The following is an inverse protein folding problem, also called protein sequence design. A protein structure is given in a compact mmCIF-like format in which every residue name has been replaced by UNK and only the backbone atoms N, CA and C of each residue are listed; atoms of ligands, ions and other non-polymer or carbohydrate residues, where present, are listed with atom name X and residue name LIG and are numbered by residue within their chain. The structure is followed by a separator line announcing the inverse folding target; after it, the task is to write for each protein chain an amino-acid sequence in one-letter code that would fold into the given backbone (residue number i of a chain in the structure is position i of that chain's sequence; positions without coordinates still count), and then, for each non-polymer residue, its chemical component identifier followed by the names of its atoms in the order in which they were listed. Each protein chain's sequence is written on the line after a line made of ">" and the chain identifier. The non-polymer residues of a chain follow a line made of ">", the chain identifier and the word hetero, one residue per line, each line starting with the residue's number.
data_IF_256622875601
#
_entry.id   IF_256622875601
#
_cell.length_a   1.000
_cell.length_b   1.000
_cell.length_c   1.000
_cell.angle_alpha   90.00
_cell.angle_beta   90.00
_cell.angle_gamma   90.00
#
_symmetry.space_group_name_H-M   'P 1'
#
loop_
_entity.id
_entity.type
_entity.pdbx_description
1 polymer ?
#
# COMPACT_ATOMS: atom_id res chain seq x y z
N UNK A 1 -26.42 -7.20 9.57
CA UNK A 1 -25.52 -7.80 8.96
C UNK A 1 -25.15 -7.77 7.68
N UNK A 2 -24.15 -7.22 6.91
CA UNK A 2 -23.61 -7.47 5.39
C UNK A 2 -23.35 -8.95 5.34
N UNK A 3 -24.03 -9.78 4.77
CA UNK A 3 -23.51 -10.97 4.55
C UNK A 3 -22.28 -10.70 3.30
N UNK A 4 -21.00 -10.72 3.79
CA UNK A 4 -19.74 -10.43 2.80
C UNK A 4 -19.31 -11.60 2.23
N UNK A 5 -20.38 -12.51 2.09
CA UNK A 5 -19.96 -13.96 1.39
C UNK A 5 -20.11 -13.75 -0.50
N UNK A 6 -19.57 -12.63 -0.89
CA UNK A 6 -19.40 -12.86 -2.41
C UNK A 6 -17.72 -13.73 -2.41
N UNK A 7 -18.58 -14.69 -2.60
CA UNK A 7 -16.92 -15.62 -3.08
C UNK A 7 -16.33 -15.27 -4.08
N UNK A 8 -15.31 -15.50 -4.55
CA UNK A 8 -14.33 -15.64 -5.91
C UNK A 8 -15.29 -16.70 -6.52
N UNK A 9 -14.82 -16.07 -7.76
CA UNK A 9 -15.70 -17.04 -8.75
C UNK A 9 -15.20 -17.92 -9.06
N UNK A 10 -15.94 -19.46 -9.05
CA UNK A 10 -15.38 -20.70 -9.49
C UNK A 10 -14.55 -20.96 -10.24
N UNK A 11 -13.28 -21.30 -10.35
CA UNK A 11 -12.32 -21.32 -11.56
C UNK A 11 -11.64 -19.90 -11.49
N UNK A 12 -11.91 -18.86 -11.19
CA UNK A 12 -11.38 -17.29 -12.02
C UNK A 12 -10.11 -17.17 -11.64
N UNK A 13 -9.63 -17.95 -11.10
CA UNK A 13 -8.01 -17.56 -10.96
C UNK A 13 -7.03 -19.15 -11.57
N UNK A 14 -7.89 -19.96 -12.39
CA UNK A 14 -7.71 -21.39 -12.71
C UNK A 14 -6.01 -21.48 -13.70
N UNK A 15 -5.79 -20.25 -14.42
CA UNK A 15 -5.10 -19.90 -15.53
C UNK A 15 -3.56 -19.19 -14.77
N UNK A 16 -4.13 -18.82 -13.10
CA UNK A 16 -3.24 -18.28 -12.76
C UNK A 16 -1.87 -19.28 -11.90
N UNK A 17 -1.30 -19.89 -13.25
CA UNK A 17 -0.50 -20.97 -12.68
C UNK A 17 1.52 -20.93 -12.46
N UNK A 18 1.39 -19.46 -13.61
CA UNK A 18 2.95 -19.30 -13.41
C UNK A 18 3.40 -18.53 -12.14
N UNK A 19 4.26 -17.76 -12.28
CA UNK A 19 5.38 -17.24 -11.39
C UNK A 19 5.86 -16.05 -11.42
N UNK A 20 6.51 -15.18 -10.95
CA UNK A 20 7.06 -14.42 -11.61
C UNK A 20 6.08 -13.30 -12.40
N UNK A 21 6.81 -12.77 -13.69
CA UNK A 21 6.18 -11.86 -14.53
C UNK A 21 5.20 -12.79 -15.52
N UNK A 22 5.67 -13.74 -15.05
CA UNK A 22 4.52 -14.58 -16.20
C UNK A 22 3.20 -15.03 -15.19
N UNK A 23 3.10 -14.98 -14.40
CA UNK A 23 2.09 -14.94 -13.32
C UNK A 23 1.12 -13.61 -13.72
N UNK A 24 2.14 -12.43 -13.47
CA UNK A 24 1.40 -11.34 -13.36
C UNK A 24 0.60 -10.84 -14.98
N UNK A 25 1.15 -11.69 -15.97
CA UNK A 25 0.63 -11.51 -17.35
C UNK A 25 -0.50 -12.59 -17.60
N UNK A 26 -0.38 -13.53 -16.89
CA UNK A 26 -1.85 -14.26 -16.35
C UNK A 26 -2.60 -13.70 -15.96
N UNK A 27 -2.25 -12.92 -14.91
CA UNK A 27 -3.56 -12.32 -13.77
C UNK A 27 -4.00 -11.14 -14.92
N UNK A 28 -3.40 -10.33 -15.89
CA UNK A 28 -3.62 -9.36 -16.29
C UNK A 28 -4.75 -9.65 -17.34
N UNK A 29 -4.49 -11.06 -17.90
CA UNK A 29 -5.37 -11.62 -19.21
C UNK A 29 -6.34 -12.33 -18.12
N UNK A 30 -6.70 -12.86 -16.89
CA UNK A 30 -7.36 -13.21 -15.86
C UNK A 30 -8.65 -11.59 -15.96
N UNK A 31 -8.11 -10.84 -15.39
CA UNK A 31 -9.07 -9.51 -14.69
C UNK A 31 -8.76 -8.38 -15.92
N UNK A 32 -8.48 -8.83 -17.36
CA UNK A 32 -9.11 -7.90 -18.44
C UNK A 32 -10.17 -8.43 -19.33
N UNK A 33 -10.58 -9.96 -18.74
CA UNK A 33 -11.36 -10.80 -19.13
C UNK A 33 -12.74 -10.54 -19.14
N UNK A 34 -13.79 -10.10 -19.48
CA UNK A 34 -15.02 -9.67 -18.76
C UNK A 34 -15.57 -8.30 -18.34
N UNK A 35 -14.03 -7.49 -18.67
CA UNK A 35 -14.40 -6.01 -17.49
C UNK A 35 -15.39 -5.42 -18.84
N UNK A 36 -15.91 -4.60 -17.92
CA UNK A 36 -16.69 -3.70 -18.83
C UNK A 36 -16.94 -2.23 -18.20
N UNK A 37 -16.29 -1.51 -18.88
CA UNK A 37 -16.51 0.19 -18.77
C UNK A 37 -17.51 0.35 -18.92
N UNK A 38 -17.74 0.73 -17.36
CA UNK A 38 -19.94 1.32 -17.17
C UNK A 38 -19.65 3.12 -17.28
N UNK A 39 -18.33 3.53 -17.95
CA UNK A 39 -18.53 4.42 -18.01
C UNK A 39 -17.55 5.77 -16.51
N UNK A 40 -17.21 6.91 -16.87
CA UNK A 40 -16.77 7.79 -15.47
C UNK A 40 -17.52 8.00 -15.02
N UNK A 41 -18.98 8.25 -15.52
CA UNK A 41 -20.01 9.01 -14.92
C UNK A 41 -20.81 8.08 -13.39
N UNK A 42 -20.72 6.70 -14.28
CA UNK A 42 -21.75 5.65 -13.46
C UNK A 42 -20.52 5.38 -12.04
N UNK A 43 -19.23 5.90 -12.08
CA UNK A 43 -18.36 5.43 -10.50
C UNK A 43 -19.32 5.86 -9.06
N UNK A 44 -19.81 7.02 -9.54
CA UNK A 44 -20.22 7.47 -8.42
C UNK A 44 -21.93 6.93 -7.82
N UNK A 45 -22.78 5.65 -8.78
CA UNK A 45 -23.51 5.11 -8.78
C UNK A 45 -22.90 3.96 -7.95
N UNK A 46 -22.06 3.15 -8.30
CA UNK A 46 -21.35 2.32 -7.92
C UNK A 46 -20.97 2.53 -6.16
N UNK A 47 -20.05 3.67 -6.02
CA UNK A 47 -19.71 3.78 -4.50
C UNK A 47 -20.79 3.96 -3.42
N UNK A 48 -22.15 3.89 -3.58
CA UNK A 48 -23.44 3.72 -3.27
C UNK A 48 -23.04 2.01 -2.57
N UNK A 49 -22.33 1.10 -2.84
CA UNK A 49 -22.52 -0.45 -2.71
C UNK A 49 -21.23 -0.45 -2.34
N UNK A 50 -19.75 0.17 -2.44
CA UNK A 50 -18.61 -0.17 -3.02
C UNK A 50 -17.64 0.77 -1.37
N UNK A 51 -17.95 1.93 -1.23
CA UNK A 51 -17.44 2.52 -1.17
C UNK A 51 -18.35 3.54 0.10
N UNK A 52 -19.34 3.25 0.86
CA UNK A 52 -20.22 3.37 1.79
C UNK A 52 -19.55 2.90 3.12
N UNK A 53 -19.39 3.86 4.23
CA UNK A 53 -18.61 3.50 6.05
C UNK A 53 -19.48 2.93 6.10
N UNK A 54 -19.34 1.32 6.22
CA UNK A 54 -20.13 0.36 6.95
C UNK A 54 -19.14 -0.51 8.16
N UNK A 55 -18.00 0.30 8.24
CA UNK A 55 -16.42 -0.50 8.98
C UNK A 55 -16.21 0.24 10.37
N UNK A 56 -16.46 1.56 9.97
CA UNK A 56 -15.80 2.45 11.38
C UNK A 56 -17.13 3.31 11.80
N UNK A 57 -17.77 4.25 11.48
CA UNK A 57 -19.24 5.09 12.19
C UNK A 57 -20.25 4.23 12.20
N UNK A 58 -20.15 3.69 10.68
CA UNK A 58 -21.49 2.42 10.18
C UNK A 58 -22.63 3.57 10.23
N UNK A 59 -22.56 4.85 9.53
CA UNK A 59 -23.47 5.67 9.00
C UNK A 59 -23.97 6.14 7.64
N UNK A 60 -23.43 4.67 6.63
CA UNK A 60 -23.50 5.31 5.13
C UNK A 60 -23.28 6.02 4.41
N UNK A 61 -22.72 7.22 5.51
CA UNK A 61 -21.51 8.43 4.34
C UNK A 61 -20.86 7.84 3.60
N UNK A 62 -20.34 8.55 2.48
CA UNK A 62 -19.20 7.99 1.40
C UNK A 62 -18.07 7.69 2.10
N UNK A 63 -17.39 6.14 2.51
CA UNK A 63 -15.95 6.62 3.16
C UNK A 63 -14.54 7.21 2.29
N UNK A 64 -14.14 8.15 2.59
CA UNK A 64 -13.13 8.72 2.02
C UNK A 64 -12.11 8.68 2.89
N UNK A 65 -11.42 7.85 2.61
CA UNK A 65 -9.64 7.22 2.95
C UNK A 65 -8.71 8.87 3.07
N UNK A 66 -9.20 10.21 2.80
CA UNK A 66 -8.92 11.14 2.95
C UNK A 66 -9.34 11.78 3.87
N UNK A 67 -10.42 11.49 4.56
CA UNK A 67 -10.85 12.16 5.51
C UNK A 67 -11.38 11.39 6.82
N UNK A 68 -11.49 10.19 6.61
CA UNK A 68 -11.71 9.00 7.53
C UNK A 68 -10.66 9.21 8.85
N UNK A 69 -11.35 8.99 10.02
CA UNK A 69 -11.04 8.85 11.34
C UNK A 69 -11.47 7.53 11.84
N UNK A 70 -10.71 5.94 11.76
CA UNK A 70 -10.64 4.85 11.92
C UNK A 70 -10.69 4.75 13.57
N UNK A 71 -10.67 5.80 14.23
CA UNK A 71 -10.67 5.61 16.07
C UNK A 71 -11.71 6.71 16.77
N UNK A 72 -11.91 7.18 15.67
CA UNK A 72 -13.23 8.67 16.25
C UNK A 72 -14.13 8.48 15.37
N UNK A 73 -14.47 10.04 15.79
CA UNK A 73 -15.73 10.55 14.91
C UNK A 73 -15.06 11.30 13.52
N UNK A 74 -14.93 11.07 12.38
CA UNK A 74 -14.77 12.10 11.14
C UNK A 74 -15.02 13.42 11.48
N UNK A 75 -14.17 14.15 11.18
CA UNK A 75 -14.34 15.51 11.16
C UNK A 75 -15.43 16.22 10.16
N UNK A 76 -15.82 15.74 9.03
CA UNK A 76 -16.83 15.75 8.63
C UNK A 76 -17.19 14.65 7.47
N UNK A 77 -18.08 14.03 6.74
CA UNK A 77 -18.54 13.15 6.11
C UNK A 77 -19.72 14.00 4.63
N UNK A 78 -19.50 12.87 3.85
CA UNK A 78 -20.38 13.36 2.33
C UNK A 78 -21.51 12.18 2.03
N UNK A 79 -22.57 12.67 2.10
CA UNK A 79 -23.66 11.64 1.35
C UNK A 79 -23.33 11.38 0.16
N UNK A 80 -24.14 10.41 0.08
CA UNK A 80 -24.56 10.02 -1.56
C UNK A 80 -25.72 10.72 -2.64
N UNK A 81 -26.06 11.77 -1.85
CA UNK A 81 -26.97 12.27 -2.24
C UNK A 81 -26.60 13.25 -3.38
N UNK A 82 -25.09 13.19 -3.86
CA UNK A 82 -24.39 14.09 -4.61
C UNK A 82 -24.51 15.31 -4.60
N UNK A 83 -25.38 15.90 -4.23
CA UNK A 83 -25.11 17.40 -3.52
C UNK A 83 -23.63 18.00 -3.37
N UNK A 84 -22.74 17.36 -3.37
CA UNK A 84 -21.49 18.45 -2.77
C UNK A 84 -20.57 17.39 -3.33
N UNK A 85 -20.96 17.22 -4.97
CA UNK A 85 -19.90 16.80 -5.69
C UNK A 85 -19.43 17.42 -6.41
N UNK A 86 -18.00 17.62 -6.96
CA UNK A 86 -17.21 19.09 -7.16
C UNK A 86 -15.86 18.69 -7.90
N UNK A 87 -15.77 19.76 -8.40
CA UNK A 87 -14.32 19.87 -9.32
C UNK A 87 -13.74 21.22 -8.76
N UNK A 88 -14.43 22.36 -7.90
CA UNK A 88 -13.63 23.41 -7.51
C UNK A 88 -14.28 23.26 -6.27
N UNK A 89 -12.91 23.73 -5.52
CA UNK A 89 -12.92 23.58 -3.90
C UNK A 89 -12.12 24.43 -3.43
N UNK A 90 -11.70 25.25 -2.12
CA UNK A 90 -11.32 25.75 -1.83
C UNK A 90 -10.22 25.69 0.00
N UNK A 91 -10.91 24.82 0.34
CA UNK A 91 -10.57 24.23 1.66
C UNK A 91 -11.57 22.57 1.25
N UNK A 92 -10.57 21.75 2.80
CA UNK A 92 -11.57 20.21 3.15
C UNK A 92 -12.76 20.61 3.30
N UNK A 93 -13.83 19.83 2.96
CA UNK A 93 -14.93 19.54 3.37
C UNK A 93 -16.05 20.56 2.52
N UNK A 94 -15.71 21.24 1.51
CA UNK A 94 -16.27 21.64 0.43
C UNK A 94 -17.06 20.52 -0.46
N UNK A 95 -16.65 19.50 -1.09
CA UNK A 95 -16.93 18.54 -2.11
C UNK A 95 -15.92 17.61 -2.07
N UNK A 96 -16.54 16.54 -2.38
CA UNK A 96 -16.08 15.29 -2.61
C UNK A 96 -15.93 15.18 -5.10
N UNK A 97 -14.61 14.29 -4.97
CA UNK A 97 -14.99 13.83 -6.35
C UNK A 97 -14.04 12.79 -6.68
N UNK A 98 -13.41 12.14 -7.71
CA UNK A 98 -13.16 11.02 -8.01
C UNK A 98 -11.35 10.95 -8.10
N UNK A 99 -11.04 10.55 -6.78
CA UNK A 99 -9.37 10.51 -7.02
C UNK A 99 -8.99 9.12 -7.84
N UNK A 100 -7.90 9.65 -8.92
CA UNK A 100 -7.35 8.33 -9.29
C UNK A 100 -5.85 7.55 -8.64
N UNK A 101 -5.95 6.78 -7.79
CA UNK A 101 -4.70 6.41 -7.14
C UNK A 101 -3.74 6.68 -7.79
N UNK A 102 -3.31 5.84 -8.80
CA UNK A 102 -2.54 6.20 -10.10
C UNK A 102 -3.09 7.17 -11.00
N UNK A 103 -2.14 8.50 -11.06
CA UNK A 103 -2.77 9.93 -11.80
C UNK A 103 -3.51 9.85 -12.66
N UNK A 104 -4.59 9.99 -13.13
CA UNK A 104 -5.16 10.34 -14.70
C UNK A 104 -4.48 11.21 -15.53
N UNK A 105 -3.68 11.95 -14.80
CA UNK A 105 -2.75 12.82 -15.87
C UNK A 105 -1.63 12.30 -16.62
N UNK A 106 -1.11 10.98 -16.00
CA UNK A 106 0.28 10.13 -16.46
C UNK A 106 -0.63 9.45 -18.00
N UNK A 107 -1.70 8.96 -18.19
CA UNK A 107 -2.54 8.17 -18.92
C UNK A 107 -3.43 9.04 -20.01
N UNK A 108 -2.78 10.49 -19.57
CA UNK A 108 -3.89 11.79 -20.55
C UNK A 108 -5.48 10.87 -20.30
N UNK A 109 -6.07 10.80 -19.22
CA UNK A 109 -7.53 10.52 -18.83
C UNK A 109 -7.89 9.18 -20.21
N UNK A 110 -7.06 8.99 -20.49
CA UNK A 110 -7.70 7.42 -21.75
C UNK A 110 -8.48 6.23 -20.59
N UNK A 111 -9.54 6.26 -21.22
CA UNK A 111 -10.33 4.49 -20.92
C UNK A 111 -9.39 3.14 -21.36
N UNK A 112 -10.04 2.34 -20.21
CA UNK A 112 -11.02 1.99 -19.59
C UNK A 112 -10.11 2.56 -18.02
N UNK A 113 -8.91 3.12 -17.70
CA UNK A 113 -8.32 3.68 -16.81
C UNK A 113 -8.98 4.71 -15.95
N UNK A 114 -9.54 5.30 -16.79
CA UNK A 114 -10.12 6.07 -16.13
C UNK A 114 -10.99 6.06 -15.13
N UNK A 115 -12.26 5.06 -15.45
CA UNK A 115 -13.15 4.65 -15.04
C UNK A 115 -13.23 3.20 -14.02
N UNK A 116 -11.77 2.82 -14.43
CA UNK A 116 -11.67 1.70 -13.56
C UNK A 116 -12.04 1.70 -11.42
N UNK A 117 -12.81 1.07 -11.36
CA UNK A 117 -13.08 1.45 -9.65
C UNK A 117 -11.58 0.70 -8.73
N UNK A 118 -11.04 -0.08 -9.59
CA UNK A 118 -10.21 -0.39 -8.87
C UNK A 118 -8.99 0.01 -8.24
N UNK A 119 -9.21 1.36 -8.73
CA UNK A 119 -8.14 2.63 -8.70
C UNK A 119 -8.80 3.89 -8.48
N UNK A 120 -10.15 4.08 -8.24
CA UNK A 120 -10.68 5.18 -8.81
C UNK A 120 -11.64 5.20 -7.45
N UNK A 121 -11.41 6.14 -6.75
CA UNK A 121 -12.21 6.51 -5.43
C UNK A 121 -12.58 7.30 -4.77
N UNK A 122 -14.19 7.80 -4.08
CA UNK A 122 -14.28 8.81 -3.62
C UNK A 122 -13.73 9.49 -2.26
N UNK A 123 -13.06 10.88 -2.76
CA UNK A 123 -12.49 11.57 -1.43
C UNK A 123 -12.55 13.03 -1.52
N UNK A 124 -12.34 13.46 -0.66
CA UNK A 124 -12.40 15.02 -0.75
C UNK A 124 -11.61 15.49 -1.53
N UNK A 125 -12.25 16.84 -2.01
CA UNK A 125 -11.67 17.41 -3.58
C UNK A 125 -10.54 18.26 -3.33
N UNK A 126 -9.89 18.75 -1.99
CA UNK A 126 -9.52 20.09 -1.43
C UNK A 126 -8.01 18.58 -1.16
N UNK A 127 -8.67 17.59 -0.40
CA UNK A 127 -7.23 16.92 -0.32
C UNK A 127 -6.58 16.31 -1.32
N UNK A 128 -7.25 15.74 -2.13
CA UNK A 128 -7.00 15.02 -3.40
C UNK A 128 -6.31 16.15 -4.51
N UNK A 129 -6.62 17.44 -4.31
CA UNK A 129 -5.58 18.16 -5.13
C UNK A 129 -4.42 18.73 -4.44
N UNK A 130 -4.35 18.56 -2.92
CA UNK A 130 -3.11 18.72 -2.60
C UNK A 130 -2.40 17.58 -2.63
N UNK A 131 -3.01 16.30 -2.66
CA UNK A 131 -1.90 14.88 -3.25
C UNK A 131 -1.78 15.62 -4.68
N UNK A 132 -1.97 16.10 -5.87
CA UNK A 132 -2.01 16.77 -6.49
C UNK A 132 -1.64 15.07 -7.73
N UNK A 133 -0.96 14.98 -8.40
CA UNK A 133 -0.05 14.23 -9.51
C UNK A 133 1.61 13.69 -8.66
N UNK A 134 1.75 13.96 -7.06
CA UNK A 134 2.45 13.34 -6.47
C UNK A 134 2.07 11.87 -5.99
N UNK A 135 3.47 11.36 -6.22
CA UNK A 135 3.55 9.29 -5.73
C UNK A 135 3.30 9.41 -4.41
N UNK A 136 2.18 8.48 -3.79
CA UNK A 136 2.82 8.26 -2.54
C UNK A 136 4.09 7.70 -2.14
N UNK A 137 3.87 8.29 -0.44
CA UNK A 137 5.53 7.83 -0.11
C UNK A 137 5.31 7.85 1.68
N UNK A 138 6.56 8.24 2.29
CA UNK A 138 6.72 8.25 3.57
C UNK A 138 7.04 9.74 4.10
N UNK A 139 6.81 10.47 5.11
CA UNK A 139 6.97 11.88 5.25
C UNK A 139 7.37 12.12 6.69
N UNK A 140 8.71 12.74 6.81
CA UNK A 140 8.53 12.85 8.22
C UNK A 140 8.65 14.49 8.61
N UNK A 141 8.28 15.36 7.79
CA UNK A 141 8.18 16.64 7.70
C UNK A 141 7.61 17.06 6.64
N UNK A 142 6.01 17.40 7.17
CA UNK A 142 5.16 17.75 6.12
C UNK A 142 5.07 19.02 5.75
N UNK A 143 4.83 19.57 4.92
CA UNK A 143 5.04 21.27 4.22
C UNK A 143 3.42 21.11 4.42
N UNK A 144 2.67 20.30 5.06
CA UNK A 144 1.01 20.48 4.51
C UNK A 144 0.28 18.82 5.47
N UNK A 145 -0.52 18.81 6.19
CA UNK A 145 -1.50 17.80 6.49
C UNK A 145 -2.84 18.17 6.62
N UNK A 146 -3.85 16.79 6.28
CA UNK A 146 -5.11 17.60 6.33
C UNK A 146 -5.02 16.77 7.51
N UNK A 147 -6.88 17.05 7.76
CA UNK A 147 -7.81 17.11 8.96
C UNK A 147 -7.54 15.50 10.06
N UNK A 148 -6.98 14.30 8.63
CA UNK A 148 -7.28 12.93 9.53
C UNK A 148 -5.89 12.59 9.22
N UNK A 149 -4.94 13.67 9.01
CA UNK A 149 -3.09 13.21 9.41
C UNK A 149 -2.52 13.06 8.18
N UNK A 150 -3.43 12.92 7.22
CA UNK A 150 -2.85 12.53 5.54
C UNK A 150 -1.65 13.58 5.57
N UNK A 151 -0.31 13.37 4.58
CA UNK A 151 0.35 14.47 4.59
C UNK A 151 1.14 14.47 3.53
N UNK A 152 1.45 15.93 2.72
CA UNK A 152 2.50 16.16 2.02
C UNK A 152 3.55 16.68 2.09
N UNK A 153 4.96 15.89 1.56
CA UNK A 153 6.52 16.21 2.17
C UNK A 153 7.43 15.86 1.42
N UNK A 154 8.51 15.87 1.82
CA UNK A 154 9.28 15.08 0.78
C UNK A 154 10.09 13.84 1.39
N UNK A 155 9.97 13.17 0.52
CA UNK A 155 9.98 11.27 0.52
C UNK A 155 11.04 11.19 1.32
N UNK A 156 10.95 10.11 2.01
CA UNK A 156 11.78 9.67 3.50
C UNK A 156 12.10 8.17 3.03
N UNK A 157 11.45 7.81 2.27
CA UNK A 157 11.29 6.29 1.74
C UNK A 157 12.45 5.64 0.78
N UNK A 158 12.93 4.76 0.62
CA UNK A 158 14.03 4.47 -0.23
C UNK A 158 14.97 5.53 -1.06
N UNK A 159 15.16 5.73 -2.37
CA UNK A 159 16.00 6.52 -3.42
C UNK A 159 15.31 7.77 -3.82
N UNK A 160 14.19 7.66 -3.87
CA UNK A 160 13.20 8.88 -4.46
C UNK A 160 13.48 9.56 -3.44
N UNK A 161 13.75 11.21 -3.48
CA UNK A 161 13.82 12.44 -2.53
C UNK A 161 12.88 13.42 -3.11
N UNK A 162 11.71 12.82 -3.74
CA UNK A 162 11.09 14.43 -3.94
C UNK A 162 9.57 14.57 -3.16
N UNK A 163 8.80 15.26 -3.74
CA UNK A 163 7.67 15.37 -2.98
C UNK A 163 6.51 14.24 -3.07
N UNK A 164 5.94 13.57 -1.72
CA UNK A 164 5.28 12.61 -2.21
C UNK A 164 4.12 12.99 -1.50
N UNK A 165 2.94 12.16 -1.65
CA UNK A 165 1.41 12.05 -0.55
C UNK A 165 1.85 10.80 0.58
N UNK A 166 1.93 11.19 1.64
CA UNK A 166 1.52 9.90 3.09
C UNK A 166 -0.28 9.79 2.98
N UNK A 167 -0.76 8.64 3.11
CA UNK A 167 -2.46 8.99 3.79
C UNK A 167 -2.59 7.94 5.21
N UNK A 168 -2.78 7.90 6.30
CA UNK A 168 -3.16 7.71 7.13
C UNK A 168 -2.64 6.30 7.40
N UNK A 169 -2.11 5.18 8.10
CA UNK A 169 -1.55 4.04 8.51
C UNK A 169 -2.63 3.07 7.81
N UNK A 170 -4.04 3.26 8.24
CA UNK A 170 -5.54 2.73 7.90
C UNK A 170 -5.39 2.28 6.69
N UNK A 171 -5.14 3.13 5.25
CA UNK A 171 -5.25 2.79 4.05
C UNK A 171 -4.24 2.51 3.22
N UNK A 172 -2.70 2.45 4.24
CA UNK A 172 -1.73 2.32 3.08
C UNK A 172 -1.21 1.11 2.31
N UNK A 173 -2.05 -0.25 2.99
CA UNK A 173 -1.97 -1.54 1.94
C UNK A 173 -3.43 -1.32 1.14
N UNK A 174 -4.48 -0.74 1.03
CA UNK A 174 -5.09 -0.36 1.00
C UNK A 174 -5.42 0.64 -1.18
N UNK A 175 -4.20 1.35 -0.59
CA UNK A 175 -3.50 2.12 -2.11
C UNK A 175 -2.52 1.44 -2.65
N UNK A 176 -1.42 0.62 -1.66
CA UNK A 176 -0.71 -0.46 -2.30
C UNK A 176 -1.32 -1.35 -3.37
N UNK A 177 -2.39 -2.47 -2.80
CA UNK A 177 -3.08 -2.78 -3.68
C UNK A 177 -3.58 -2.75 -4.44
N UNK A 178 -4.46 -1.25 -4.32
CA UNK A 178 -4.71 -0.84 -5.76
C UNK A 178 -4.09 -0.21 -6.98
N UNK A 179 -2.39 0.13 -6.56
CA UNK A 179 -1.26 0.35 -7.70
C UNK A 179 -0.72 -0.93 -7.99
N UNK A 180 -0.82 -1.64 -7.53
CA UNK A 180 -0.10 -3.00 -7.80
C UNK A 180 -1.11 -3.68 -8.88
N UNK A 181 -2.44 -3.64 -8.22
CA UNK A 181 -3.37 -3.96 -9.76
C UNK A 181 -3.66 -3.22 -10.87
N UNK A 182 -3.31 -1.59 -10.61
CA UNK A 182 -2.90 -1.28 -11.95
C UNK A 182 -1.66 -1.31 -12.82
N UNK A 183 -0.70 -1.64 -12.35
CA UNK A 183 1.05 -2.33 -12.44
C UNK A 183 0.66 -3.90 -13.50
N UNK A 184 -0.83 -4.62 -12.76
CA UNK A 184 -0.90 -5.85 -13.80
C UNK A 184 -2.02 -5.44 -14.90
N UNK A 185 -3.11 -4.70 -14.47
CA UNK A 185 -4.21 -4.28 -15.56
C UNK A 185 -3.74 -3.65 -16.83
N UNK A 186 -2.78 -2.73 -17.00
CA UNK A 186 -2.19 -1.71 -17.82
C UNK A 186 -1.22 -2.12 -17.57
N UNK A 187 -0.45 -3.39 -17.90
CA UNK A 187 1.32 -3.97 -18.15
C UNK A 187 1.33 -3.07 -19.50
N UNK A 188 0.17 -3.87 -20.28
CA UNK A 188 1.13 -3.28 -21.57
C UNK A 188 0.92 -1.54 -22.17
N UNK A 189 0.04 -0.85 -21.68
CA UNK A 189 -0.39 0.58 -21.43
C UNK A 189 1.08 1.51 -20.91
N UNK A 190 1.92 0.86 -20.02
CA UNK A 190 2.83 1.67 -19.13
C UNK A 190 4.06 1.74 -20.14
N UNK A 191 4.35 1.38 -21.12
CA UNK A 191 5.14 1.14 -21.79
C UNK A 191 4.77 2.15 -23.42
N UNK A 192 3.63 2.71 -23.57
CA UNK A 192 2.43 3.32 -24.41
C UNK A 192 3.41 4.85 -24.48
N UNK A 193 3.97 4.92 -25.78
CA UNK A 193 4.64 6.76 -25.97
C UNK A 193 3.16 7.47 -26.00
N UNK A 194 2.34 7.09 -25.59
CA UNK A 194 0.81 8.25 -25.30
C UNK A 194 0.83 8.77 -23.66
N UNK A 195 1.38 7.96 -22.97
CA UNK A 195 1.19 8.38 -21.73
C UNK A 195 2.16 9.23 -21.71
N UNK A 196 2.15 10.57 -21.00
CA UNK A 196 3.01 11.69 -20.25
C UNK A 196 4.04 11.17 -19.45
N UNK A 197 4.10 9.72 -18.95
CA UNK A 197 4.44 9.80 -17.98
C UNK A 197 6.08 9.51 -17.79
N UNK A 198 6.91 9.66 -18.95
CA UNK A 198 7.61 9.18 -18.99
C UNK A 198 9.08 10.66 -18.59
N UNK A 199 8.40 12.00 -18.92
CA UNK A 199 9.06 12.81 -18.75
C UNK A 199 8.67 13.47 -16.97
N UNK A 200 8.66 13.37 -16.52
CA UNK A 200 8.12 14.39 -15.19
C UNK A 200 8.51 13.51 -13.98
N UNK A 201 9.48 13.99 -12.98
CA UNK A 201 10.19 14.00 -12.15
C UNK A 201 9.65 13.01 -11.14
N UNK A 202 8.46 13.24 -11.25
CA UNK A 202 7.22 12.60 -9.77
C UNK A 202 6.71 11.49 -10.41
N UNK A 203 7.13 10.95 -11.30
CA UNK A 203 6.23 9.69 -11.97
C UNK A 203 6.91 8.14 -11.46
N UNK A 204 6.56 7.73 -10.31
CA UNK A 204 7.07 6.01 -10.40
C UNK A 204 6.96 4.76 -11.15
N UNK A 205 6.79 5.51 -12.61
CA UNK A 205 7.01 4.38 -13.59
C UNK A 205 8.39 4.12 -13.65
N UNK A 206 8.42 2.85 -14.09
CA UNK A 206 10.28 3.04 -14.43
C UNK A 206 10.61 2.41 -15.62
N UNK A 207 9.36 2.38 -16.85
CA UNK A 207 9.41 2.13 -18.31
C UNK A 207 9.57 0.65 -18.48
N UNK A 208 9.39 -0.23 -18.17
CA UNK A 208 9.18 -1.46 -18.06
C UNK A 208 8.10 -2.22 -17.92
N UNK A 209 6.83 -2.72 -18.75
CA UNK A 209 5.91 -4.19 -18.72
C UNK A 209 6.21 -4.77 -16.93
N UNK A 210 7.16 -5.44 -17.18
CA UNK A 210 7.56 -6.12 -16.21
C UNK A 210 7.77 -5.82 -14.79
N UNK A 211 8.46 -5.10 -14.41
CA UNK A 211 8.73 -4.18 -13.16
C UNK A 211 7.52 -3.78 -12.73
N UNK A 212 7.04 -2.29 -14.16
CA UNK A 212 6.01 -1.37 -14.14
C UNK A 212 6.85 -0.06 -13.25
N UNK A 213 7.05 -0.39 -11.90
CA UNK A 213 7.37 0.74 -10.83
C UNK A 213 8.72 0.96 -10.80
N UNK A 214 9.35 1.74 -10.30
CA UNK A 214 10.82 2.02 -9.80
C UNK A 214 10.33 1.13 -8.36
N UNK A 215 12.37 0.93 -8.34
CA UNK A 215 12.46 -0.21 -7.33
C UNK A 215 11.81 0.00 -5.56
N UNK A 216 12.36 1.44 -5.74
CA UNK A 216 12.10 1.67 -4.04
C UNK A 216 10.28 2.17 -3.94
N UNK A 217 10.20 2.02 -5.11
CA UNK A 217 7.99 2.29 -5.04
C UNK A 217 7.23 0.26 -4.90
N UNK A 218 7.88 -0.32 -5.87
CA UNK A 218 7.93 -1.46 -5.59
C UNK A 218 7.61 -1.85 -3.95
N UNK A 219 8.88 -1.54 -3.17
CA UNK A 219 9.14 -1.42 -2.19
C UNK A 219 8.40 -0.90 -0.98
N UNK A 220 8.26 0.19 -1.45
CA UNK A 220 7.43 0.74 -0.49
C UNK A 220 5.98 0.10 -0.26
N UNK A 221 5.51 -0.14 -1.59
CA UNK A 221 3.94 -0.73 -1.94
C UNK A 221 4.33 -2.03 -1.28
N UNK A 222 4.93 -3.04 -1.16
CA UNK A 222 4.94 -4.48 -0.29
C UNK A 222 4.85 -4.13 1.12
N UNK A 223 5.80 -3.32 1.26
CA UNK A 223 5.91 -2.58 2.73
C UNK A 223 4.53 -2.51 3.56
N UNK A 224 4.04 -1.73 2.69
CA UNK A 224 2.75 -1.07 2.93
C UNK A 224 1.72 -1.99 3.06
N UNK A 225 1.41 -3.46 1.77
CA UNK A 225 0.82 -4.25 1.50
C UNK A 225 0.67 -5.21 2.89
N UNK A 226 2.35 -5.60 3.25
CA UNK A 226 2.52 -6.37 4.67
C UNK A 226 2.19 -5.90 6.08
N UNK A 227 2.19 -4.70 6.34
CA UNK A 227 2.07 -4.44 7.47
C UNK A 227 -0.16 -3.49 7.81
N UNK A 228 0.27 -3.29 6.63
CA UNK A 228 -1.80 -3.11 6.14
C UNK A 228 -2.33 -4.69 5.93
N UNK A 229 -2.91 -5.62 6.35
CA UNK A 229 -3.18 -6.68 5.54
C UNK A 229 -4.83 -6.07 4.98
N UNK A 230 -5.08 -6.88 3.63
CA UNK A 230 -6.37 -6.82 3.67
C UNK A 230 -7.53 -6.91 4.67
N UNK A 231 -8.41 -6.07 4.48
CA UNK A 231 -9.45 -5.61 5.36
C UNK A 231 -10.82 -6.49 4.98
N UNK A 232 -12.02 -6.28 5.67
CA UNK A 232 -13.53 -6.70 5.43
C UNK A 232 -13.74 -5.49 4.46
N UNK A 233 -13.40 -4.69 4.83
CA UNK A 233 -13.84 -3.45 3.64
C UNK A 233 -12.65 -3.69 2.11
N UNK A 234 -11.70 -4.05 1.86
CA UNK A 234 -11.42 -4.09 1.05
C UNK A 234 -11.72 -5.27 0.25
N UNK A 235 -12.29 -6.37 1.00
CA UNK A 235 -12.97 -7.85 0.28
C UNK A 235 -14.66 -7.03 -0.25
N UNK A 236 -15.39 -6.36 0.40
CA UNK A 236 -16.76 -6.12 0.15
C UNK A 236 -16.40 -5.23 -0.82
N UNK A 237 -15.42 -4.30 -0.92
CA UNK A 237 -15.44 -3.17 -2.55
C UNK A 237 -14.64 -3.77 -3.31
N UNK A 238 -13.83 -5.24 -3.28
CA UNK A 238 -13.54 -6.22 -4.45
C UNK A 238 -14.93 -6.90 -5.23
N UNK A 239 -16.02 -7.24 -4.32
CA UNK A 239 -16.81 -7.74 -4.49
C UNK A 239 -17.40 -6.88 -5.40
N UNK A 240 -18.03 -5.58 -4.90
CA UNK A 240 -18.84 -4.75 -5.61
C UNK A 240 -18.08 -4.44 -7.07
N UNK A 241 -16.98 -4.43 -7.06
CA UNK A 241 -16.48 -4.13 -8.28
C UNK A 241 -16.44 -5.15 -9.37
N UNK A 242 -16.38 -6.22 -9.26
CA UNK A 242 -16.96 -7.33 -10.19
C UNK A 242 -18.37 -7.57 -9.76
N UNK A 243 -19.25 -6.87 -8.95
CA UNK A 243 -20.61 -7.38 -9.49
C UNK A 243 -20.46 -5.56 -10.70
N UNK A 244 -19.86 -4.72 -10.83
CA UNK A 244 -20.28 -3.69 -11.25
C UNK A 244 -19.55 -3.63 -12.64
N UNK A 245 -18.09 -4.03 -12.67
CA UNK A 245 -17.27 -3.87 -13.91
C UNK A 245 -16.81 -5.75 -14.26
N UNK A 246 -17.36 -6.46 -13.42
CA UNK A 246 -16.94 -7.49 -14.22
C UNK A 246 -15.79 -8.10 -13.63
N UNK A 247 -14.25 -7.39 -13.09
CA UNK A 247 -13.15 -7.77 -12.80
C UNK A 247 -12.62 -8.04 -11.11
N UNK A 248 -12.21 -8.96 -10.44
CA UNK A 248 -11.51 -8.52 -9.13
C UNK A 248 -10.05 -8.01 -9.30
N UNK A 249 -9.19 -7.07 -8.27
CA UNK A 249 -8.30 -7.45 -7.63
C UNK A 249 -7.23 -8.62 -6.91
N UNK A 250 -6.80 -8.79 -7.59
CA UNK A 250 -6.19 -10.44 -7.77
C UNK A 250 -5.37 -10.24 -6.22
N UNK A 251 -4.54 -9.18 -5.60
CA UNK A 251 -4.13 -8.40 -4.71
C UNK A 251 -4.77 -8.79 -2.99
N UNK A 252 -6.32 -8.53 -3.30
CA UNK A 252 -7.13 -8.83 -1.93
C UNK A 252 -7.73 -10.38 -2.26
N UNK A 253 -7.85 -11.12 -2.91
CA UNK A 253 -8.28 -12.28 -3.23
C UNK A 253 -7.04 -12.95 -2.96
N UNK A 254 -5.79 -12.95 -3.49
CA UNK A 254 -5.22 -14.10 -3.36
C UNK A 254 -3.42 -12.67 -2.58
N UNK A 255 -3.36 -12.33 -1.68
CA UNK A 255 -2.67 -11.36 -1.32
C UNK A 255 -0.81 -11.76 -1.53
N UNK A 256 -0.79 -13.41 -1.32
CA UNK A 256 0.80 -13.74 -1.48
C UNK A 256 1.10 -13.76 -3.21
N UNK A 257 0.68 -12.69 -4.03
CA UNK A 257 0.88 -12.99 -5.44
C UNK A 257 1.52 -12.01 -5.23
N UNK A 258 1.51 -10.59 -4.61
CA UNK A 258 2.51 -9.50 -4.66
C UNK A 258 3.96 -10.02 -4.44
N UNK A 259 3.85 -11.25 -3.03
CA UNK A 259 5.53 -11.92 -3.08
C UNK A 259 5.67 -12.77 -4.56
N UNK A 260 4.76 -13.34 -5.35
CA UNK A 260 5.61 -14.22 -5.92
C UNK A 260 5.12 -13.67 -7.35
N UNK A 261 5.25 -12.64 -7.83
CA UNK A 261 5.44 -12.11 -8.71
C UNK A 261 6.85 -10.82 -8.42
N UNK A 262 7.05 -10.02 -7.54
CA UNK A 262 7.85 -9.34 -7.21
C UNK A 262 8.62 -9.41 -6.91
N UNK A 263 8.84 -10.89 -6.11
CA UNK A 263 9.60 -11.39 -4.67
C UNK A 263 11.58 -11.13 -5.15
N UNK A 264 11.36 -11.60 -6.69
CA UNK A 264 12.67 -11.38 -6.66
C UNK A 264 13.49 -9.71 -6.92
N UNK A 265 12.62 -8.78 -6.80
CA UNK A 265 12.59 -7.60 -6.98
C UNK A 265 12.77 -7.05 -5.36
N UNK A 266 12.25 -7.62 -4.38
CA UNK A 266 12.17 -7.36 -3.23
C UNK A 266 13.40 -7.76 -2.36
N UNK A 267 13.73 -8.83 -2.96
CA UNK A 267 14.75 -9.99 -2.42
C UNK A 267 15.86 -9.73 -2.18
N UNK A 268 16.51 -8.77 -3.10
CA UNK A 268 17.73 -7.99 -3.53
C UNK A 268 17.89 -7.45 -2.38
N UNK A 269 17.45 -5.87 -2.29
CA UNK A 269 17.89 -5.45 -0.67
C UNK A 269 18.01 -5.90 0.25
N UNK A 270 16.47 -6.51 0.63
CA UNK A 270 16.62 -7.81 2.03
C UNK A 270 17.58 -8.75 2.10
N UNK A 271 18.00 -9.31 0.87
CA UNK A 271 18.88 -10.34 0.79
C UNK A 271 20.27 -9.61 1.60
N UNK A 272 20.62 -8.18 1.14
CA UNK A 272 21.92 -7.39 1.23
C UNK A 272 22.02 -7.07 2.49
N UNK A 273 20.60 -6.81 2.93
CA UNK A 273 20.06 -5.77 4.28
C UNK A 273 19.95 -7.66 5.38
N UNK A 274 19.50 -8.23 5.34
CA UNK A 274 19.52 -9.77 5.68
C UNK A 274 21.23 -10.01 5.77
N UNK A 275 22.07 -10.03 4.93
CA UNK A 275 23.18 -10.71 4.82
C UNK A 275 24.06 -10.35 5.86
N UNK A 276 24.16 -8.92 5.95
CA UNK A 276 25.00 -7.85 6.69
C UNK A 276 24.73 -7.89 8.25
N UNK A 277 23.14 -8.39 8.87
CA UNK A 277 22.85 -8.34 10.15
C UNK A 277 23.47 -9.58 10.61
N UNK A 278 24.73 -9.67 11.39
CA UNK A 278 24.92 -11.30 11.82
C UNK A 278 24.66 -10.98 13.85
N UNK A 279 23.88 -11.73 14.55
CA UNK A 279 23.82 -11.76 15.93
C UNK A 279 25.04 -12.77 16.56
N UNK A 280 25.47 -12.64 17.22
CA UNK A 280 26.37 -13.22 17.54
C UNK A 280 26.93 -12.70 19.09
N UNK A 281 27.44 -14.04 20.08
CA UNK A 281 27.03 -15.34 20.30
C UNK A 281 25.53 -15.89 20.06
N UNK A 282 25.46 -16.71 19.19
CA UNK A 282 23.59 -16.79 19.24
C UNK A 282 23.36 -18.92 19.22
N UNK A 283 22.98 -19.42 20.13
CA UNK A 283 23.01 -19.14 21.23
C UNK A 283 23.77 -18.65 22.24
N UNK A 284 23.48 -17.41 23.44
CA UNK A 284 24.16 -16.77 24.27
C UNK A 284 23.90 -16.98 26.10
N UNK A 285 25.02 -16.93 26.53
CA UNK A 285 24.82 -17.38 27.92
C UNK A 285 25.08 -15.53 28.27
N UNK A 286 25.89 -14.72 27.95
CA UNK A 286 26.39 -13.87 28.16
C UNK A 286 24.94 -12.93 28.37
N UNK A 287 24.93 -11.28 29.02
CA UNK A 287 24.41 -10.60 29.79
C UNK A 287 24.13 -9.62 28.08
N UNK A 288 25.03 -9.91 26.97
CA UNK A 288 25.19 -8.85 25.93
C UNK A 288 25.33 -10.29 24.73
N UNK A 289 24.64 -9.38 23.77
CA UNK A 289 25.15 -10.01 22.30
C UNK A 289 25.70 -8.80 21.44
N UNK A 290 26.41 -9.22 20.57
CA UNK A 290 26.47 -8.33 19.51
C UNK A 290 26.08 -8.53 18.30
N UNK A 291 25.82 -7.47 17.45
CA UNK A 291 25.04 -7.31 16.90
C UNK A 291 26.26 -6.64 15.58
N UNK A 292 26.13 -7.21 14.30
CA UNK A 292 26.94 -6.32 13.69
C UNK A 292 26.31 -5.79 12.39
N UNK A 293 25.89 -4.91 12.03
CA UNK A 293 25.39 -4.29 11.03
C UNK A 293 26.43 -3.07 9.90
N UNK A 294 26.49 -2.53 8.89
CA UNK A 294 27.20 -1.68 8.07
C UNK A 294 26.62 -0.70 8.15
N UNK A 295 25.19 -0.38 8.34
CA UNK A 295 24.48 0.74 8.92
C UNK A 295 23.92 1.08 10.46
N UNK A 296 23.16 2.13 10.44
CA UNK A 296 22.38 2.48 11.67
C UNK A 296 21.31 1.43 11.44
N UNK A 297 21.12 0.93 12.86
CA UNK A 297 19.43 0.43 12.89
C UNK A 297 18.75 0.72 14.16
N UNK A 298 17.71 0.21 14.13
CA UNK A 298 16.83 0.03 15.28
C UNK A 298 16.31 -1.15 15.26
N UNK A 299 15.97 -1.75 16.80
CA UNK A 299 16.10 -3.41 17.15
C UNK A 299 14.43 -3.29 18.18
N UNK A 300 13.48 -3.98 17.72
CA UNK A 300 12.57 -4.11 18.45
C UNK A 300 12.55 -5.90 18.50
N UNK A 301 12.81 -6.04 20.07
CA UNK A 301 12.81 -7.30 20.84
C UNK A 301 11.61 -7.82 21.42
N UNK A 302 11.03 -9.27 21.04
CA UNK A 302 9.75 -9.27 21.18
C UNK A 302 10.00 -11.16 21.84
N UNK A 303 9.11 -11.50 22.80
CA UNK A 303 8.91 -13.14 23.06
C UNK A 303 8.28 -13.70 22.03
N UNK A 304 8.36 -14.65 21.82
CA UNK A 304 7.76 -16.21 20.90
C UNK A 304 6.36 -15.71 20.90
N UNK A 305 5.48 -14.64 21.90
CA UNK A 305 4.40 -14.44 21.68
C UNK A 305 3.84 -13.15 21.20
N UNK A 306 4.74 -12.55 20.78
CA UNK A 306 4.90 -11.58 20.29
C UNK A 306 4.65 -10.32 21.19
N UNK A 307 4.91 -10.92 22.47
CA UNK A 307 4.79 -9.36 23.74
C UNK A 307 6.08 -8.69 23.20
N UNK A 308 6.20 -7.50 22.92
CA UNK A 308 7.49 -6.11 23.05
C UNK A 308 8.21 -6.02 24.41
N UNK A 309 9.40 -6.72 24.19
CA UNK A 309 9.98 -6.37 25.31
C UNK A 309 11.44 -4.84 25.34
N UNK A 310 11.63 -4.82 24.46
CA UNK A 310 12.59 -3.72 24.12
C UNK A 310 12.93 -3.25 23.14
N UNK A 311 12.64 -1.82 22.64
CA UNK A 311 13.42 -0.88 21.28
C UNK A 311 14.55 -0.49 21.88
N UNK A 312 15.80 -0.53 21.12
CA UNK A 312 17.16 0.37 21.02
C UNK A 312 17.33 0.72 19.58
N UNK A 313 18.33 1.55 19.16
CA UNK A 313 19.07 1.77 18.41
C UNK A 313 20.42 1.94 18.35
N UNK A 314 20.98 0.94 17.34
CA UNK A 314 22.18 0.90 17.42
C UNK A 314 23.27 1.57 15.96
N UNK A 315 24.02 1.97 16.33
CA UNK A 315 25.11 2.78 15.75
C UNK A 315 25.88 2.26 14.63
N UNK A 316 26.33 2.38 13.75
CA UNK A 316 27.13 1.45 13.04
C UNK A 316 28.22 1.46 13.91
N UNK A 317 28.54 2.17 15.18
CA UNK A 317 29.65 1.67 15.54
C UNK A 317 29.51 1.34 17.15
N UNK A 318 28.57 1.51 17.12
CA UNK A 318 27.97 0.45 19.05
C UNK A 318 27.15 -0.73 18.61
N UNK A 319 27.66 -1.78 18.70
CA UNK A 319 26.88 -3.48 18.07
C UNK A 319 27.07 -3.85 19.34
N UNK A 320 26.39 -4.16 20.78
CA UNK A 320 26.20 -4.64 21.84
C UNK A 320 24.32 -4.41 22.13
N UNK A 321 23.45 -5.26 22.38
CA UNK A 321 22.47 -5.47 22.79
C UNK A 321 22.35 -5.65 24.28
N UNK A 322 22.00 -5.07 25.66
CA UNK A 322 21.66 -5.65 26.42
C UNK A 322 20.64 -6.45 26.69
N UNK A 323 21.08 -8.13 26.99
CA UNK A 323 19.88 -8.98 27.64
C UNK A 323 20.06 -9.29 28.99
N UNK A 324 20.87 -8.99 30.01
CA UNK A 324 20.65 -9.04 31.21
C UNK A 324 19.47 -9.67 31.85
N UNK A 325 18.62 -8.64 31.71
CA UNK A 325 17.23 -9.19 31.88
C UNK A 325 16.03 -9.89 31.26
N UNK A 326 16.57 -10.48 30.39
CA UNK A 326 16.29 -11.43 30.06
C UNK A 326 15.91 -13.23 30.05
N UNK A 327 14.77 -13.67 30.72
CA UNK A 327 14.42 -14.90 31.08
C UNK A 327 15.40 -15.51 29.17
N UNK A 328 15.84 -17.15 30.20
CA UNK A 328 16.45 -18.14 29.27
C UNK A 328 14.96 -18.70 27.69
N UNK A 329 15.45 -18.74 27.11
CA UNK A 329 14.89 -18.74 26.10
C UNK A 329 14.85 -18.26 24.80
N UNK A 330 13.52 -18.12 23.15
CA UNK A 330 13.50 -18.05 22.22
C UNK A 330 13.20 -16.54 22.29
N UNK A 331 14.04 -15.57 21.43
CA UNK A 331 13.41 -14.47 20.82
C UNK A 331 13.28 -14.21 19.58
N UNK A 332 12.63 -12.52 18.96
CA UNK A 332 12.43 -12.45 17.80
C UNK A 332 13.01 -10.74 17.94
N UNK A 333 13.66 -10.43 17.52
CA UNK A 333 14.36 -9.28 17.21
C UNK A 333 14.05 -8.80 15.47
N UNK A 334 13.23 -8.32 15.45
CA UNK A 334 12.80 -6.91 14.53
C UNK A 334 13.56 -5.90 14.42
N UNK A 335 14.84 -6.28 13.22
CA UNK A 335 15.20 -5.41 12.62
C UNK A 335 15.60 -4.29 12.48
N UNK A 336 15.37 -3.43 11.82
CA UNK A 336 15.06 -1.83 10.80
C UNK A 336 16.17 -0.78 10.87
N UNK A 337 16.18 -0.74 9.72
CA UNK A 337 16.50 0.64 8.98
C UNK A 337 15.60 1.46 8.02
N UNK A 338 15.95 2.59 7.77
CA UNK A 338 14.86 3.39 7.01
C UNK A 338 14.10 2.91 5.96
N UNK A 339 14.70 1.68 5.39
CA UNK A 339 14.27 1.35 4.13
C UNK A 339 14.11 0.11 4.22
N UNK A 340 14.28 -1.23 5.39
CA UNK A 340 14.57 -2.44 4.82
C UNK A 340 14.11 -2.67 6.91
N UNK A 341 12.97 -4.17 6.55
CA UNK A 341 13.33 -4.96 7.80
C UNK A 341 13.49 -6.71 7.67
N UNK A 342 14.33 -6.72 9.05
CA UNK A 342 14.10 -8.37 9.42
C UNK A 342 14.27 -8.89 10.65
N UNK A 343 13.49 -10.28 10.48
CA UNK A 343 13.45 -11.06 11.22
C UNK A 343 14.67 -11.99 11.77
N UNK A 344 15.24 -11.73 13.01
CA UNK A 344 15.99 -12.76 13.53
C UNK A 344 15.65 -13.27 15.02
N UNK A 345 15.70 -15.25 14.66
CA UNK A 345 16.21 -15.56 15.91
C UNK A 345 17.17 -15.36 16.73
N UNK A 346 16.69 -15.30 17.89
CA UNK A 346 17.96 -15.44 19.05
C UNK A 346 17.48 -16.22 20.12
N UNK A 347 18.05 -16.83 20.82
CA UNK A 347 18.48 -17.71 21.96
C UNK A 347 19.16 -17.49 23.40
N UNK A 348 18.41 -17.21 24.27
CA UNK A 348 19.41 -17.03 25.92
C UNK A 348 19.16 -18.08 26.36
N UNK A 349 20.40 -18.59 27.41
CA UNK A 349 20.66 -19.53 27.40
C UNK A 349 20.65 -19.53 28.84
#
# INVERSE_FOLDING_TARGET
>A
GINSNAQIPSGYYNSATGSEYVLKTQLKSIISSGHVDQGYGDLYNAYVSSDSDFFYENDNTILDMYSENPTGTDTYNYEHDGDRRCGNYNSENDCYNREHIFPQGFFNQQLPMRSDIHHVVPTDGYVNGRRSNNPFGEVSNATWTSNNGSKVGQNTYGSYSGVVFEPIDEFKGDIARMLLYFAVRYEDDVTSNTWDSHTTTNNPLNGSNNQVYETWYIQLLNNWHINDPVSDREILRNNEAYAFQGNRNPFIDHPEYVNTIWGNVLSNTDYSFNKNIKIYPNPSSLEYVYIKSVEDIQIKVFSILGKKLTKTSIKKSNHTLDISNFAKGVYLLKVLNNQNSTIRKFIKK
#
